data_IF_225224422086
#
_entry.id   IF_225224422086
#
_cell.length_a   1.000
_cell.length_b   1.000
_cell.length_c   1.000
_cell.angle_alpha   90.00
_cell.angle_beta   90.00
_cell.angle_gamma   90.00
#
_symmetry.space_group_name_H-M   'P 1'
#
loop_
_entity.id
_entity.type
_entity.pdbx_description
1 polymer ?
#
# COMPACT_ATOMS: atom_id res chain seq x y z
N UNK A 1 11.04 11.29 6.32
CA UNK A 1 11.79 11.12 4.59
C UNK A 1 11.01 11.21 3.17
N UNK A 2 11.49 12.05 2.43
CA UNK A 2 10.87 11.89 1.25
C UNK A 2 11.60 10.31 0.38
N UNK A 3 11.09 9.42 0.60
CA UNK A 3 11.67 8.12 -0.24
C UNK A 3 11.56 8.41 -1.62
N UNK A 4 12.37 8.78 -2.19
CA UNK A 4 12.37 8.68 -4.18
C UNK A 4 12.29 7.24 -4.86
N UNK A 5 11.33 6.89 -5.35
CA UNK A 5 11.09 5.63 -5.94
C UNK A 5 11.41 5.40 -7.44
N UNK A 6 11.55 6.67 -8.06
CA UNK A 6 12.68 6.79 -9.11
C UNK A 6 14.17 6.05 -8.82
N UNK A 7 14.71 6.34 -7.86
CA UNK A 7 16.11 5.38 -7.72
C UNK A 7 15.94 3.71 -7.54
N UNK A 8 15.01 2.94 -6.91
CA UNK A 8 14.92 2.00 -6.40
C UNK A 8 14.86 1.01 -7.55
N UNK A 9 14.25 1.42 -9.12
CA UNK A 9 14.84 0.64 -10.42
C UNK A 9 15.62 1.60 -11.30
N UNK A 10 17.20 1.85 -10.70
CA UNK A 10 18.14 2.30 -11.39
C UNK A 10 19.22 1.70 -9.94
N UNK A 11 19.22 0.37 -9.79
CA UNK A 11 20.11 -0.13 -8.83
C UNK A 11 21.41 -0.67 -9.71
N UNK A 12 22.38 -0.04 -9.94
CA UNK A 12 23.90 -0.01 -10.56
C UNK A 12 24.55 -0.89 -9.64
N UNK A 13 24.41 -2.34 -10.34
CA UNK A 13 25.24 -3.76 -9.90
C UNK A 13 26.37 -3.42 -9.32
N UNK A 14 27.39 -2.58 -8.42
CA UNK A 14 28.73 -3.07 -8.26
C UNK A 14 28.97 -4.51 -7.74
N UNK A 15 29.59 -5.29 -8.73
CA UNK A 15 29.31 -6.99 -7.90
C UNK A 15 30.77 -6.87 -7.30
N UNK A 16 30.35 -6.94 -5.42
CA UNK A 16 31.69 -7.34 -4.51
C UNK A 16 30.86 -9.17 -4.85
N UNK A 17 32.04 -10.04 -5.13
CA UNK A 17 32.21 -11.41 -5.00
C UNK A 17 31.90 -12.07 -3.37
N UNK A 18 30.79 -12.15 -3.05
CA UNK A 18 30.76 -13.11 -2.03
C UNK A 18 30.39 -14.67 -2.19
N UNK A 19 31.15 -15.67 -2.40
CA UNK A 19 30.57 -17.02 -2.30
C UNK A 19 29.85 -17.31 -1.60
N UNK A 20 28.36 -17.53 -2.11
CA UNK A 20 27.54 -18.27 -1.93
C UNK A 20 26.08 -18.53 -3.33
N UNK A 21 26.37 -19.41 -3.85
CA UNK A 21 25.33 -19.72 -5.27
C UNK A 21 23.66 -19.54 -5.09
N UNK A 22 23.46 -18.83 -3.90
CA UNK A 22 22.27 -18.66 -3.43
C UNK A 22 21.72 -17.76 -4.81
N UNK A 23 20.86 -18.34 -6.20
CA UNK A 23 19.98 -17.35 -6.63
C UNK A 23 19.21 -16.21 -5.99
N UNK A 24 19.83 -14.72 -6.31
CA UNK A 24 18.74 -13.83 -5.55
C UNK A 24 18.01 -13.48 -6.61
N UNK A 25 16.73 -12.45 -6.83
CA UNK A 25 15.44 -12.75 -7.60
C UNK A 25 15.89 -10.98 -7.63
N UNK A 26 15.34 -10.14 -8.84
CA UNK A 26 15.35 -8.70 -8.77
C UNK A 26 15.38 -7.48 -8.15
N UNK A 27 15.32 -8.36 -6.72
CA UNK A 27 15.02 -7.54 -5.81
C UNK A 27 16.41 -7.59 -4.65
N UNK A 28 16.81 -8.58 -4.68
CA UNK A 28 18.16 -9.03 -3.91
C UNK A 28 17.60 -10.25 -3.01
N UNK A 29 16.10 -10.71 -2.91
CA UNK A 29 16.34 -11.97 -2.14
C UNK A 29 15.99 -13.41 -2.72
N UNK A 30 16.90 -14.35 -1.73
CA UNK A 30 16.77 -16.02 -1.94
C UNK A 30 15.07 -16.47 -2.21
N UNK A 31 15.39 -17.66 -2.55
CA UNK A 31 14.36 -18.24 -2.86
C UNK A 31 13.74 -18.61 -1.58
N UNK A 32 14.17 -18.97 -0.41
CA UNK A 32 14.12 -19.31 0.72
C UNK A 32 13.55 -18.19 1.84
N UNK A 33 14.04 -16.62 1.03
CA UNK A 33 13.38 -15.64 1.89
C UNK A 33 11.87 -15.56 1.41
N UNK A 34 11.54 -15.58 -0.05
CA UNK A 34 10.41 -15.38 -0.68
C UNK A 34 9.18 -16.42 -0.33
N UNK A 35 10.11 -17.47 0.09
CA UNK A 35 9.00 -18.34 0.34
C UNK A 35 8.31 -18.15 1.85
N UNK A 36 8.95 -17.23 2.73
CA UNK A 36 8.53 -16.68 4.16
C UNK A 36 7.76 -15.42 3.81
N UNK A 37 8.12 -14.92 2.77
CA UNK A 37 6.87 -13.60 2.56
C UNK A 37 5.66 -14.33 1.87
N UNK A 38 5.59 -15.57 1.19
CA UNK A 38 4.44 -16.14 0.69
C UNK A 38 3.37 -16.83 1.58
N UNK A 39 3.88 -16.68 2.73
CA UNK A 39 3.36 -17.33 4.13
C UNK A 39 2.72 -16.36 4.68
N UNK A 40 2.96 -14.67 4.36
CA UNK A 40 2.07 -13.72 4.73
C UNK A 40 0.96 -13.07 3.52
N UNK A 41 1.31 -13.86 2.17
CA UNK A 41 0.76 -13.07 1.55
C UNK A 41 -0.62 -12.74 1.38
N UNK A 42 -1.87 -13.60 2.10
CA UNK A 42 -3.39 -12.93 2.66
C UNK A 42 -3.06 -11.57 3.20
N UNK A 43 -2.30 -11.60 3.94
CA UNK A 43 -2.23 -9.63 4.77
C UNK A 43 -1.40 -9.12 3.62
N UNK A 44 -0.55 -9.34 3.04
CA UNK A 44 -0.03 -8.33 2.34
C UNK A 44 -1.19 -7.61 1.45
N UNK A 45 -2.13 -8.47 0.45
CA UNK A 45 -3.18 -8.28 -0.01
C UNK A 45 -3.93 -7.54 0.90
N UNK A 46 -4.36 -8.11 1.58
CA UNK A 46 -5.70 -7.26 2.50
C UNK A 46 -5.15 -5.72 2.72
N UNK A 47 -3.73 -5.21 2.99
CA UNK A 47 -2.94 -4.08 3.19
C UNK A 47 -3.54 -3.29 1.72
N UNK A 48 -2.78 -3.87 0.45
CA UNK A 48 -2.95 -3.44 -0.85
C UNK A 48 -4.98 -2.98 -0.19
N UNK A 49 -5.53 -3.44 -0.14
CA UNK A 49 -6.93 -3.60 -0.70
C UNK A 49 -7.60 -2.24 0.62
N UNK A 50 -7.32 -3.03 1.67
CA UNK A 50 -7.44 -1.52 2.83
C UNK A 50 -7.08 0.11 2.36
N UNK A 51 -5.44 -0.10 2.07
CA UNK A 51 -5.12 1.18 1.73
C UNK A 51 -5.88 1.99 0.99
N UNK A 52 -6.47 1.10 -0.13
CA UNK A 52 -7.31 1.86 -0.78
C UNK A 52 -8.50 1.76 -0.52
N UNK A 53 -9.26 1.12 0.06
CA UNK A 53 -10.18 1.83 1.27
C UNK A 53 -10.41 3.05 2.24
N UNK A 54 -9.32 2.74 2.81
CA UNK A 54 -8.70 4.41 3.40
C UNK A 54 -9.14 5.44 2.45
N UNK A 55 -8.40 5.39 1.49
CA UNK A 55 -8.77 6.63 0.62
C UNK A 55 -9.93 6.91 -0.06
N UNK A 56 -10.74 6.09 -0.03
CA UNK A 56 -12.38 6.49 -0.16
C UNK A 56 -13.37 6.88 0.91
N UNK A 57 -12.81 7.05 2.06
CA UNK A 57 -13.51 7.65 3.15
C UNK A 57 -13.64 9.03 3.20
N UNK A 58 -14.74 9.74 3.72
CA UNK A 58 -14.51 11.34 3.80
C UNK A 58 -13.83 11.37 5.44
N UNK A 59 -13.93 12.66 5.98
CA UNK A 59 -13.33 12.52 7.05
C UNK A 59 -14.34 12.25 8.21
N UNK A 60 -15.88 12.30 8.06
CA UNK A 60 -16.51 11.35 9.10
C UNK A 60 -16.36 9.72 9.31
N UNK A 61 -16.10 9.60 8.22
CA UNK A 61 -15.46 7.66 7.63
C UNK A 61 -14.53 7.67 8.67
N UNK A 62 -12.98 8.90 8.46
CA UNK A 62 -12.41 8.20 8.61
C UNK A 62 -11.90 8.65 10.55
N UNK A 63 -12.90 9.89 10.71
CA UNK A 63 -12.91 9.65 12.15
C UNK A 63 -13.76 8.52 13.00
N UNK A 64 -14.86 7.79 12.50
CA UNK A 64 -14.66 5.98 12.76
C UNK A 64 -13.69 5.07 12.36
N UNK A 65 -12.73 5.66 12.15
CA UNK A 65 -11.57 4.66 12.52
C UNK A 65 -10.47 5.02 13.48
N UNK A 66 -10.63 5.90 14.00
CA UNK A 66 -10.06 6.11 15.05
C UNK A 66 -10.30 5.21 16.46
N UNK A 67 -11.35 4.41 16.47
CA UNK A 67 -10.64 2.97 17.70
C UNK A 67 -9.94 2.14 16.88
N UNK A 68 -9.58 1.90 16.00
CA UNK A 68 -8.50 1.04 15.07
C UNK A 68 -7.53 1.45 14.35
N UNK A 69 -7.54 2.74 14.42
CA UNK A 69 -6.43 2.69 13.23
C UNK A 69 -6.13 4.54 14.47
N UNK A 70 -4.42 4.76 15.35
CA UNK A 70 -4.14 5.52 16.37
C UNK A 70 -4.17 7.01 15.73
N UNK A 71 -4.00 7.05 14.73
CA UNK A 71 -4.05 7.99 14.20
C UNK A 71 -4.54 8.00 12.80
N UNK A 72 -5.93 8.00 12.23
CA UNK A 72 -6.11 7.66 10.68
C UNK A 72 -5.47 8.76 9.80
N UNK A 73 -5.47 9.90 9.52
CA UNK A 73 -4.62 11.03 8.96
C UNK A 73 -3.24 10.36 8.39
N UNK A 74 -2.46 10.32 9.77
CA UNK A 74 -0.88 9.39 9.32
C UNK A 74 -1.36 8.13 9.62
N UNK A 75 -2.47 7.58 9.75
CA UNK A 75 -2.54 5.74 9.30
C UNK A 75 -2.88 5.51 7.17
N UNK A 76 -3.33 6.59 7.20
CA UNK A 76 -3.39 7.09 5.67
C UNK A 76 -2.10 6.65 4.72
N UNK A 77 -1.27 7.61 5.69
CA UNK A 77 0.15 7.23 4.54
C UNK A 77 0.69 6.20 4.81
N UNK A 78 1.05 5.90 6.25
CA UNK A 78 1.79 4.59 6.21
C UNK A 78 1.12 3.41 5.83
N UNK A 79 0.05 3.23 6.11
CA UNK A 79 -0.96 1.90 5.18
C UNK A 79 -0.57 1.86 3.80
N UNK A 80 -0.39 2.49 2.72
CA UNK A 80 -0.07 3.22 1.63
C UNK A 80 1.21 3.12 1.19
N UNK A 81 2.40 3.58 2.11
CA UNK A 81 3.76 3.32 2.06
C UNK A 81 3.85 1.67 2.05
N UNK A 82 3.17 1.15 3.59
CA UNK A 82 3.69 -0.29 3.81
C UNK A 82 2.90 -1.77 2.56
N UNK A 83 1.55 -0.90 2.15
CA UNK A 83 1.01 -2.11 0.86
C UNK A 83 1.80 -2.01 -0.04
N UNK A 84 3.21 -0.62 -0.65
CA UNK A 84 3.41 -0.71 -1.86
C UNK A 84 5.05 -0.77 -1.41
N UNK A 85 5.56 -1.50 -0.28
CA UNK A 85 6.45 -1.72 -0.17
C UNK A 85 7.13 -2.93 -1.30
N UNK A 86 8.24 -2.54 -1.95
CA UNK A 86 8.11 -3.56 -2.95
C UNK A 86 8.18 -5.16 -2.94
N UNK A 87 9.18 -5.37 -1.74
CA UNK A 87 8.62 -7.53 -1.61
C UNK A 87 7.55 -7.50 -1.52
N UNK A 88 6.37 -6.51 -0.36
CA UNK A 88 5.47 -6.99 -0.28
C UNK A 88 4.61 -7.04 -1.45
N UNK A 89 4.16 -5.90 -2.06
CA UNK A 89 3.59 -5.62 -3.50
C UNK A 89 4.02 -7.05 -4.32
N UNK A 90 4.82 -7.12 -4.59
CA UNK A 90 5.19 -8.33 -5.98
C UNK A 90 5.15 -9.38 -5.42
N UNK A 91 5.08 -10.16 -3.87
CA UNK A 91 4.71 -10.98 -3.38
C UNK A 91 3.06 -11.14 -3.70
N UNK A 92 2.29 -10.34 -3.99
CA UNK A 92 0.86 -10.35 -3.98
C UNK A 92 0.93 -10.97 -5.46
N UNK A 93 1.18 -10.31 -6.35
CA UNK A 93 1.37 -10.55 -7.58
C UNK A 93 1.89 -11.89 -7.93
N UNK A 94 3.14 -12.17 -7.52
CA UNK A 94 3.88 -13.61 -7.82
C UNK A 94 2.97 -14.61 -7.65
N UNK A 95 1.97 -14.34 -6.61
CA UNK A 95 0.80 -15.34 -5.82
C UNK A 95 -0.48 -15.25 -6.85
N UNK A 96 -0.34 -14.42 -7.86
CA UNK A 96 -1.57 -14.28 -8.22
C UNK A 96 -2.83 -13.60 -7.83
N UNK A 97 -2.30 -13.47 -6.51
CA UNK A 97 -4.16 -12.31 -5.81
C UNK A 97 -4.88 -11.20 -6.75
N UNK A 98 -3.36 -10.82 -7.12
CA UNK A 98 -4.08 -9.85 -8.37
C UNK A 98 -3.47 -10.00 -9.49
N UNK A 99 -3.99 -9.46 -10.77
CA UNK A 99 -3.80 -9.80 -11.99
C UNK A 99 -3.13 -8.74 -12.47
N UNK A 100 -1.53 -8.87 -12.84
CA UNK A 100 -0.54 -8.11 -13.24
C UNK A 100 -0.96 -6.82 -14.08
N UNK A 101 -2.12 -7.12 -14.92
CA UNK A 101 -1.84 -6.23 -15.93
C UNK A 101 -3.23 -4.66 -15.13
N UNK A 102 -2.93 -5.07 -13.60
CA UNK A 102 -3.57 -3.92 -12.08
C UNK A 102 -2.26 -3.46 -11.79
N UNK A 103 -1.20 -3.73 -12.48
CA UNK A 103 0.01 -3.40 -11.39
C UNK A 103 0.71 -2.11 -11.42
N UNK A 104 0.58 -1.92 -13.10
CA UNK A 104 1.07 -0.02 -13.16
C UNK A 104 -0.34 0.60 -12.89
N UNK A 105 -1.31 0.47 -12.53
CA UNK A 105 -2.78 1.21 -11.68
C UNK A 105 -2.00 1.65 -11.13
N UNK A 106 -1.87 0.55 -9.63
CA UNK A 106 -2.06 0.65 -8.68
C UNK A 106 -0.25 1.29 -8.43
N UNK A 107 0.61 1.60 -9.29
CA UNK A 107 2.12 2.12 -8.66
C UNK A 107 1.66 3.30 -9.24
N UNK A 108 0.97 3.68 -10.18
CA UNK A 108 0.58 5.41 -10.55
C UNK A 108 -0.22 5.51 -9.29
N UNK A 109 -1.03 4.83 -8.92
CA UNK A 109 -1.94 5.56 -7.39
C UNK A 109 -0.84 5.66 -6.38
N UNK A 110 -0.11 4.97 -6.02
CA UNK A 110 0.78 5.36 -5.01
C UNK A 110 1.64 6.55 -5.10
N UNK A 111 2.04 6.72 -6.52
CA UNK A 111 3.03 8.13 -7.02
C UNK A 111 2.13 8.92 -7.04
N UNK A 112 0.82 8.94 -7.17
CA UNK A 112 -0.38 10.17 -7.27
C UNK A 112 -0.28 10.64 -5.84
N UNK A 113 -0.81 9.57 -4.42
CA UNK A 113 -1.05 9.80 -2.94
C UNK A 113 0.22 10.77 -2.43
N UNK A 114 2.28 10.02 -3.14
CA UNK A 114 3.55 10.62 -2.65
C UNK A 114 3.51 11.93 -3.35
N UNK A 115 2.82 12.56 -3.88
CA UNK A 115 2.79 14.38 -4.56
C UNK A 115 2.03 14.88 -3.89
N UNK A 116 0.85 14.51 -2.69
CA UNK A 116 -0.05 15.38 -2.40
C UNK A 116 0.87 16.19 -1.57
N UNK A 117 0.84 17.68 -1.84
CA UNK A 117 1.68 18.66 -0.74
C UNK A 117 1.10 18.58 0.49
N UNK A 118 2.37 18.35 1.22
CA UNK A 118 2.01 18.30 2.52
C UNK A 118 1.17 19.00 3.11
N UNK A 119 0.72 20.61 2.73
CA UNK A 119 -0.21 21.51 3.22
C UNK A 119 -1.42 20.85 3.18
N UNK A 120 -1.88 19.58 1.77
CA UNK A 120 -3.23 19.06 1.88
C UNK A 120 -3.22 18.14 2.73
N UNK A 121 -2.28 17.80 3.59
CA UNK A 121 -2.49 16.82 4.59
C UNK A 121 -3.12 17.13 5.84
N UNK A 122 -4.33 18.06 5.96
CA UNK A 122 -5.30 18.88 7.33
C UNK A 122 -6.64 17.86 6.98
N UNK A 123 -7.20 17.42 7.99
CA UNK A 123 -8.90 17.42 8.22
C UNK A 123 -9.35 18.54 7.09
N UNK A 124 -8.95 19.36 7.33
CA UNK A 124 -10.24 20.63 7.02
C UNK A 124 -10.40 20.51 4.75
N UNK A 125 -9.43 19.80 4.95
CA UNK A 125 -8.64 19.90 3.72
C UNK A 125 -9.22 18.75 2.69
N UNK A 126 -9.71 17.68 3.36
CA UNK A 126 -9.98 16.31 2.99
C UNK A 126 -11.26 15.86 1.81
N UNK A 127 -11.72 16.86 2.45
CA UNK A 127 -13.21 16.72 1.55
C UNK A 127 -13.96 17.69 0.51
N UNK A 128 -12.91 18.95 1.23
CA UNK A 128 -13.19 20.52 0.16
C UNK A 128 -12.38 20.42 -1.00
N UNK A 129 -10.80 19.61 -1.17
CA UNK A 129 -9.60 19.82 -1.94
C UNK A 129 -10.20 18.78 -3.53
N UNK A 130 -9.68 19.50 -4.41
CA UNK A 130 -9.51 18.71 -5.64
C UNK A 130 -8.83 17.42 -6.05
N UNK A 131 -7.60 17.49 -5.17
CA UNK A 131 -6.67 16.84 -5.49
C UNK A 131 -7.38 15.38 -4.64
N UNK A 132 -7.76 15.85 -3.86
CA UNK A 132 -8.18 14.61 -2.22
C UNK A 132 -9.92 14.21 -3.32
N UNK A 133 -10.39 14.88 -3.82
CA UNK A 133 -11.38 14.56 -4.93
C UNK A 133 -11.15 13.50 -5.84
N UNK A 134 -10.00 13.70 -6.21
CA UNK A 134 -9.58 12.98 -7.61
C UNK A 134 -8.68 11.77 -6.76
N UNK A 135 -8.36 11.66 -6.07
CA UNK A 135 -7.50 10.62 -5.64
C UNK A 135 -8.75 9.27 -5.09
N UNK A 136 -9.84 10.00 -4.29
CA UNK A 136 -10.83 9.20 -3.99
C UNK A 136 -11.45 8.69 -5.09
N UNK A 137 -11.30 9.18 -6.04
CA UNK A 137 -12.46 8.41 -7.12
C UNK A 137 -11.31 7.44 -8.05
N UNK A 138 -10.38 7.52 -7.69
CA UNK A 138 -8.84 7.01 -8.77
C UNK A 138 -9.28 5.49 -7.35
N UNK A 139 -9.29 5.62 -6.51
CA UNK A 139 -9.43 4.11 -5.15
C UNK A 139 -10.48 3.89 -5.51
N UNK A 140 -11.45 4.36 -5.76
CA UNK A 140 -12.79 3.57 -6.00
C UNK A 140 -12.56 2.72 -7.10
N UNK A 141 -12.07 3.23 -8.10
CA UNK A 141 -11.82 2.71 -10.22
C UNK A 141 -11.14 1.53 -9.64
N UNK A 142 -9.88 1.87 -8.95
CA UNK A 142 -9.46 0.88 -8.67
C UNK A 142 -9.61 -0.22 -7.92
N UNK A 143 -10.54 -0.30 -7.11
CA UNK A 143 -11.34 -1.14 -6.00
C UNK A 143 -12.55 -1.97 -6.81
N UNK A 144 -13.08 -1.23 -7.63
CA UNK A 144 -14.26 -1.69 -8.80
C UNK A 144 -13.14 -2.45 -9.83
N UNK A 145 -12.37 -2.25 -10.46
CA UNK A 145 -11.36 -3.08 -11.24
C UNK A 145 -10.99 -4.22 -10.92
N UNK A 146 -10.47 -4.24 -9.49
CA UNK A 146 -10.55 -4.92 -8.77
C UNK A 146 -11.52 -6.21 -7.77
N UNK A 147 -12.69 -6.01 -8.16
CA UNK A 147 -14.03 -6.68 -8.16
C UNK A 147 -13.89 -6.56 -6.67
N UNK A 148 -13.98 -6.01 -5.48
CA UNK A 148 -13.50 -5.49 -4.17
C UNK A 148 -15.34 -4.65 -4.61
N UNK A 149 -16.25 -5.46 -3.96
CA UNK A 149 -17.71 -4.74 -3.79
C UNK A 149 -17.32 -4.18 -2.63
N UNK A 150 -16.74 -4.35 -1.08
CA UNK A 150 -16.82 -3.93 0.19
C UNK A 150 -16.09 -2.60 0.07
N UNK A 151 -16.56 -1.49 1.09
CA UNK A 151 -15.64 -0.83 1.31
C UNK A 151 -15.35 -0.59 3.01
N UNK A 152 -15.33 -1.24 3.42
CA UNK A 152 -15.55 -1.76 5.05
C UNK A 152 -14.18 -2.38 5.08
N UNK A 153 -13.39 -1.46 6.10
CA UNK A 153 -11.62 -1.74 6.49
C UNK A 153 -11.55 -3.47 7.06
N UNK A 154 -10.95 -3.98 6.31
CA UNK A 154 -10.89 -5.17 6.70
C UNK A 154 -9.86 -5.54 8.53
N UNK A 155 -10.52 -5.85 9.41
CA UNK A 155 -9.90 -6.08 10.75
C UNK A 155 -9.29 -7.37 11.41
N UNK A 156 -9.31 -7.98 10.14
CA UNK A 156 -9.15 -9.98 10.59
C UNK A 156 -7.44 -9.74 11.06
N UNK A 157 -6.81 -9.00 10.25
CA UNK A 157 -5.27 -9.16 11.04
C UNK A 157 -4.87 -7.47 12.00
N UNK A 158 -5.95 -6.83 12.77
CA UNK A 158 -5.75 -5.80 13.25
C UNK A 158 -5.97 -6.47 15.07
N UNK A 159 -5.21 -6.18 15.45
CA UNK A 159 -5.72 -6.37 17.29
C UNK A 159 -6.15 -5.12 17.73
N UNK A 160 -7.53 -5.00 17.81
CA UNK A 160 -8.22 -4.00 18.91
C UNK A 160 -8.00 -4.05 20.32
N UNK A 161 -6.95 -2.70 20.51
CA UNK A 161 -6.99 -2.83 22.32
C UNK A 161 -8.03 -1.74 22.70
N UNK A 162 -8.89 -2.61 23.24
CA UNK A 162 -10.08 -1.66 23.89
C UNK A 162 -9.56 -1.09 25.27
N UNK A 163 -9.36 0.45 25.38
CA UNK A 163 -8.87 0.64 26.35
C UNK A 163 -10.51 0.53 27.17
N UNK A 164 -10.41 0.12 28.83
CA UNK A 164 -11.57 -0.29 29.57
C UNK A 164 -11.80 0.05 30.71
#
# INVERSE_FOLDING_TARGET
>A
MKFNFSNLFKINVEKESLDNDEQVDSLGFTKTELEEYDKNVNFYYTNIVNSLILYTYNVEQLYEMVPILIDPLTELYEEVDYAFMPVLFETVFRNKLINENYKEELLNFKVEVDQIPVELWDWEILDTNEVWYKIRIDAENLLNKLNIKTRIFNTDFTTIIFKK
#
